data_IF_981101444668
#
_entry.id   IF_981101444668
#
_cell.length_a   1.000
_cell.length_b   1.000
_cell.length_c   1.000
_cell.angle_alpha   90.00
_cell.angle_beta   90.00
_cell.angle_gamma   90.00
#
_symmetry.space_group_name_H-M   'P 1'
#
loop_
_entity.id
_entity.type
_entity.pdbx_description
1 polymer ?
#
# COMPACT_ATOMS: atom_id res chain seq x y z
N UNK A 1 2.29 0.24 6.83
CA UNK A 1 4.00 0.07 6.69
C UNK A 1 4.63 0.02 7.95
N UNK A 2 4.11 1.34 8.62
CA UNK A 2 4.35 1.28 10.28
C UNK A 2 4.36 -0.12 10.67
N UNK A 3 3.29 -1.27 10.97
CA UNK A 3 2.98 -2.16 11.76
C UNK A 3 3.73 -3.04 11.74
N UNK A 4 4.39 -3.16 10.24
CA UNK A 4 4.94 -4.46 9.92
C UNK A 4 6.37 -3.84 10.20
N UNK A 5 7.01 -2.57 10.31
CA UNK A 5 7.90 -2.24 10.76
C UNK A 5 8.49 -2.44 11.99
N UNK A 6 7.08 -2.25 12.68
CA UNK A 6 7.26 -2.19 14.13
C UNK A 6 7.50 -3.38 14.81
N UNK A 7 6.60 -4.24 14.22
CA UNK A 7 6.86 -5.84 14.37
C UNK A 7 8.27 -6.49 13.75
N UNK A 8 8.76 -6.15 12.74
CA UNK A 8 10.27 -6.53 12.64
C UNK A 8 11.30 -5.66 13.45
N UNK A 9 10.92 -4.93 14.16
CA UNK A 9 11.51 -3.83 15.52
C UNK A 9 11.40 -4.96 16.23
N UNK A 10 10.26 -5.65 16.82
CA UNK A 10 10.23 -5.99 18.28
C UNK A 10 10.84 -7.62 17.87
N UNK A 11 10.48 -7.96 17.14
CA UNK A 11 11.07 -9.43 16.65
C UNK A 11 12.83 -9.29 16.65
N UNK A 12 13.76 -7.80 15.96
CA UNK A 12 14.45 -8.04 16.41
C UNK A 12 15.24 -8.28 17.49
N UNK A 13 14.81 -6.98 18.71
CA UNK A 13 14.74 -6.92 19.91
C UNK A 13 14.47 -8.28 20.97
N UNK A 14 13.92 -9.07 20.34
CA UNK A 14 13.43 -10.66 20.97
C UNK A 14 14.37 -11.67 20.50
N UNK A 15 14.92 -11.42 19.83
CA UNK A 15 15.94 -11.53 19.25
C UNK A 15 17.44 -11.43 19.53
N UNK A 16 17.70 -10.49 19.90
CA UNK A 16 18.75 -9.90 20.19
C UNK A 16 19.18 -10.16 21.93
N UNK A 17 17.76 -10.00 22.37
CA UNK A 17 17.76 -10.35 23.96
C UNK A 17 17.84 -12.07 24.35
N UNK A 18 17.42 -12.48 23.59
CA UNK A 18 17.80 -14.28 23.67
C UNK A 18 19.31 -14.36 23.07
N UNK A 19 20.18 -13.74 22.23
CA UNK A 19 21.29 -14.23 21.84
C UNK A 19 22.10 -13.75 22.77
N UNK A 20 21.70 -12.12 23.62
CA UNK A 20 22.95 -12.09 24.69
C UNK A 20 22.44 -12.79 26.22
N UNK A 21 21.60 -13.23 26.67
CA UNK A 21 21.10 -14.17 27.26
C UNK A 21 21.94 -15.74 27.10
N UNK A 22 22.48 -15.57 25.86
CA UNK A 22 22.63 -16.99 25.41
C UNK A 22 22.21 -18.28 25.17
N UNK A 23 20.75 -18.05 24.81
CA UNK A 23 20.01 -19.35 24.63
C UNK A 23 19.86 -19.52 23.16
N UNK A 24 20.33 -19.06 22.56
CA UNK A 24 20.55 -18.76 20.85
C UNK A 24 22.02 -19.03 20.74
N UNK A 25 22.80 -19.64 19.94
CA UNK A 25 23.65 -19.45 19.15
C UNK A 25 24.45 -18.33 18.10
N UNK A 26 25.27 -17.13 18.61
CA UNK A 26 25.57 -16.59 17.94
C UNK A 26 25.81 -16.67 16.29
N UNK A 27 26.06 -17.34 15.72
CA UNK A 27 26.37 -18.26 14.37
C UNK A 27 25.76 -19.01 13.62
N UNK A 28 24.95 -19.65 14.48
CA UNK A 28 23.66 -20.86 13.71
C UNK A 28 22.59 -19.75 14.11
N UNK A 29 22.08 -19.62 14.90
CA UNK A 29 21.16 -18.76 15.91
C UNK A 29 19.85 -19.93 16.19
N UNK A 30 21.00 -21.73 16.24
CA UNK A 30 20.29 -22.26 16.80
C UNK A 30 19.77 -22.60 18.12
N UNK A 31 18.71 -22.69 18.84
CA UNK A 31 18.81 -23.18 20.52
C UNK A 31 19.78 -23.83 21.11
N UNK A 32 20.37 -23.46 22.04
CA UNK A 32 21.47 -24.70 22.54
C UNK A 32 20.63 -25.02 23.81
N UNK A 33 21.08 -26.59 23.35
CA UNK A 33 20.15 -27.84 23.87
C UNK A 33 20.52 -27.74 25.34
N UNK A 34 19.98 -27.62 26.48
CA UNK A 34 20.29 -27.50 27.65
C UNK A 34 20.21 -26.29 28.29
N UNK A 35 19.65 -24.99 27.73
CA UNK A 35 19.53 -23.66 28.07
C UNK A 35 17.56 -23.66 28.17
N UNK A 36 17.40 -22.53 28.77
CA UNK A 36 15.90 -22.09 29.01
C UNK A 36 15.31 -21.97 27.09
N UNK A 37 14.10 -22.68 27.17
CA UNK A 37 13.64 -22.71 25.34
C UNK A 37 13.42 -20.97 25.60
N UNK A 38 14.27 -20.56 23.89
CA UNK A 38 14.52 -18.95 23.63
C UNK A 38 12.73 -18.78 23.28
N UNK A 39 12.60 -17.50 23.13
CA UNK A 39 10.76 -17.13 22.47
C UNK A 39 10.10 -17.23 21.50
N UNK A 40 9.35 -17.33 20.95
CA UNK A 40 8.83 -18.06 20.05
C UNK A 40 8.73 -16.75 18.56
N UNK A 41 9.03 -15.23 19.32
CA UNK A 41 9.17 -14.34 18.35
C UNK A 41 11.01 -14.34 18.23
N UNK A 42 11.76 -14.57 18.96
CA UNK A 42 13.33 -15.35 19.04
C UNK A 42 13.40 -15.97 17.05
N UNK A 43 12.17 -17.46 17.71
CA UNK A 43 12.81 -18.07 16.78
C UNK A 43 12.45 -18.08 15.30
N UNK A 44 10.78 -17.21 15.07
CA UNK A 44 10.35 -16.34 14.00
C UNK A 44 11.43 -15.27 13.41
N UNK A 45 12.27 -14.67 14.37
CA UNK A 45 13.01 -13.78 13.84
C UNK A 45 14.59 -14.53 13.18
N UNK A 46 14.77 -15.69 13.65
CA UNK A 46 15.76 -16.10 13.47
C UNK A 46 15.36 -17.06 11.49
N UNK A 47 14.47 -17.44 11.76
CA UNK A 47 13.94 -17.48 10.45
C UNK A 47 13.46 -16.83 9.63
N UNK A 48 13.48 -15.74 9.63
CA UNK A 48 13.78 -14.13 8.31
C UNK A 48 14.50 -14.25 8.70
N UNK A 49 15.80 -13.82 9.37
CA UNK A 49 17.35 -13.47 9.26
C UNK A 49 17.56 -14.60 7.69
N UNK A 50 17.99 -15.81 8.38
CA UNK A 50 18.15 -16.45 7.14
C UNK A 50 17.35 -16.75 6.25
N UNK A 51 15.82 -16.38 5.81
CA UNK A 51 15.06 -16.78 4.38
C UNK A 51 15.65 -15.84 3.95
N UNK A 52 15.97 -15.87 2.65
CA UNK A 52 16.26 -14.22 1.67
C UNK A 52 15.55 -14.75 0.40
N UNK A 53 14.39 -14.00 -0.33
CA UNK A 53 14.29 -14.60 -1.67
C UNK A 53 13.99 -15.95 -1.79
N UNK A 54 14.49 -17.26 -1.97
CA UNK A 54 14.60 -18.22 -2.52
C UNK A 54 15.17 -19.31 -1.59
N UNK A 55 16.18 -18.73 -1.24
CA UNK A 55 17.27 -19.38 -0.65
C UNK A 55 17.36 -19.45 1.34
N UNK A 56 17.58 -20.08 1.72
CA UNK A 56 17.98 -20.52 2.97
C UNK A 56 19.13 -20.38 3.75
N UNK A 57 19.99 -19.40 3.86
CA UNK A 57 20.85 -19.82 4.82
C UNK A 57 21.37 -18.55 6.04
N UNK A 58 21.75 -19.37 7.00
CA UNK A 58 22.03 -18.62 8.29
C UNK A 58 23.29 -18.48 8.83
N UNK A 59 24.41 -19.08 8.00
CA UNK A 59 25.59 -18.53 8.16
C UNK A 59 26.04 -17.64 7.91
N UNK A 60 26.60 -16.76 8.98
CA UNK A 60 27.58 -15.68 8.45
C UNK A 60 26.01 -14.43 8.33
N UNK A 61 25.00 -14.31 8.57
CA UNK A 61 24.11 -13.36 8.93
C UNK A 61 23.22 -13.28 9.95
N UNK A 62 23.50 -14.10 10.95
CA UNK A 62 22.93 -13.98 12.09
C UNK A 62 23.70 -13.09 12.87
N UNK A 63 23.41 -11.99 13.64
CA UNK A 63 24.34 -11.04 14.41
C UNK A 63 24.80 -9.58 13.31
N UNK A 64 24.56 -10.17 12.32
CA UNK A 64 25.06 -8.99 11.20
C UNK A 64 24.22 -8.62 10.82
N UNK A 65 23.07 -8.98 10.09
CA UNK A 65 22.07 -8.27 9.22
C UNK A 65 20.76 -8.16 10.46
N UNK A 66 20.85 -6.84 10.48
CA UNK A 66 19.07 -6.11 10.40
C UNK A 66 18.43 -6.35 10.01
N UNK A 67 17.04 -6.85 10.66
CA UNK A 67 16.12 -6.55 9.48
C UNK A 67 15.08 -4.97 9.24
N UNK A 68 15.48 -4.57 9.74
CA UNK A 68 15.44 -2.87 9.95
C UNK A 68 16.22 -1.93 10.07
N UNK A 69 16.72 -1.24 9.08
CA UNK A 69 18.04 -0.18 9.25
C UNK A 69 17.52 1.32 8.86
N UNK A 70 17.89 2.25 9.91
CA UNK A 70 17.02 3.59 9.80
C UNK A 70 15.79 3.35 9.36
N UNK A 71 14.65 2.85 9.61
CA UNK A 71 13.42 2.73 9.37
C UNK A 71 13.07 2.40 8.05
N UNK A 72 13.99 1.88 7.60
CA UNK A 72 14.20 0.89 6.10
C UNK A 72 14.06 -0.43 6.33
N UNK A 73 13.11 -1.01 5.61
CA UNK A 73 12.83 -3.06 6.14
C UNK A 73 13.35 -2.89 4.51
N UNK A 74 14.88 -3.98 5.38
CA UNK A 74 15.64 -4.30 4.36
C UNK A 74 15.28 -5.26 2.92
N UNK A 75 15.53 -4.80 1.52
CA UNK A 75 14.62 -4.98 0.43
C UNK A 75 14.37 -6.34 0.38
N UNK A 76 16.22 -7.02 0.37
CA UNK A 76 16.60 -8.20 -0.13
C UNK A 76 15.73 -9.25 0.34
N UNK A 77 14.75 -9.19 1.65
CA UNK A 77 14.20 -9.83 2.78
C UNK A 77 12.75 -9.61 2.75
N UNK A 78 12.56 -8.75 2.24
CA UNK A 78 10.85 -7.83 1.90
C UNK A 78 9.82 -8.41 1.99
N UNK A 79 9.68 -9.44 0.44
CA UNK A 79 8.54 -10.27 0.08
C UNK A 79 8.81 -11.41 1.22
N UNK A 80 9.29 -12.16 2.23
CA UNK A 80 9.35 -13.25 2.88
C UNK A 80 8.96 -12.62 4.21
N UNK A 81 9.11 -11.33 4.78
CA UNK A 81 9.16 -10.77 5.42
C UNK A 81 7.35 -10.02 5.59
N UNK A 82 7.50 -9.85 4.48
CA UNK A 82 5.75 -9.97 4.43
C UNK A 82 4.43 -10.67 4.40
N UNK A 83 5.43 -12.07 3.82
CA UNK A 83 4.70 -13.34 3.84
C UNK A 83 4.46 -14.07 5.25
N UNK A 84 5.68 -13.64 6.11
CA UNK A 84 5.56 -13.89 7.72
C UNK A 84 4.70 -12.83 8.08
N UNK A 85 4.83 -12.03 8.47
CA UNK A 85 3.80 -10.70 8.90
C UNK A 85 2.25 -11.12 8.31
N UNK A 86 1.81 -11.11 7.27
CA UNK A 86 0.77 -11.55 6.96
C UNK A 86 0.33 -12.82 7.74
N UNK A 87 0.92 -13.48 8.09
CA UNK A 87 0.11 -15.22 8.53
C UNK A 87 0.62 -15.10 9.50
N UNK A 88 1.75 -14.75 10.42
CA UNK A 88 1.76 -14.25 12.32
C UNK A 88 1.18 -13.48 12.82
N UNK A 89 0.97 -12.57 12.18
CA UNK A 89 0.19 -11.35 12.82
C UNK A 89 -1.28 -11.33 12.03
N UNK A 90 -1.81 -12.02 11.94
CA UNK A 90 -2.94 -11.93 11.21
C UNK A 90 -3.42 -10.90 11.35
N UNK A 91 -3.78 -10.90 12.97
CA UNK A 91 -4.80 -9.68 13.40
C UNK A 91 -4.24 -8.44 13.05
N UNK A 92 -3.36 -8.16 13.20
CA UNK A 92 -2.65 -6.55 13.04
C UNK A 92 -2.67 -6.14 11.22
N UNK A 93 -2.90 -7.37 10.78
CA UNK A 93 -2.69 -7.65 9.04
C UNK A 93 -4.24 -7.08 8.77
N UNK A 94 -5.15 -7.26 9.53
CA UNK A 94 -7.07 -7.13 9.56
C UNK A 94 -7.32 -5.49 9.94
N UNK A 95 -6.17 -5.50 11.20
CA UNK A 95 -6.40 -4.25 11.76
C UNK A 95 -5.95 -2.60 10.87
N UNK A 96 -4.75 -3.36 9.90
CA UNK A 96 -4.53 -2.87 8.51
C UNK A 96 -5.08 -2.26 7.42
N UNK A 97 -6.31 -2.78 7.55
CA UNK A 97 -7.03 -3.41 6.49
C UNK A 97 -6.94 -2.78 5.14
N UNK A 98 -5.23 -3.45 5.12
CA UNK A 98 -4.82 -3.37 3.81
C UNK A 98 -4.72 -4.73 2.93
N UNK A 99 -5.41 -4.64 1.55
CA UNK A 99 -5.96 -5.56 1.35
C UNK A 99 -4.58 -5.87 -0.16
N UNK A 100 -4.13 -6.79 0.29
CA UNK A 100 -2.78 -7.50 -0.64
C UNK A 100 -3.29 -8.30 -1.91
N UNK A 101 -3.23 -8.11 -3.14
CA UNK A 101 -3.36 -8.89 -4.48
C UNK A 101 -2.11 -8.63 -5.02
N UNK A 102 -1.67 -10.14 -5.71
CA UNK A 102 -1.73 -11.29 -4.86
C UNK A 102 -2.04 -11.61 -3.44
N UNK A 103 -2.37 -12.22 -2.95
CA UNK A 103 -2.44 -12.76 -1.48
C UNK A 103 -1.16 -13.11 -1.07
N UNK A 104 -0.82 -13.12 -0.40
CA UNK A 104 0.72 -13.71 0.38
C UNK A 104 0.63 -14.95 0.49
N UNK A 105 1.73 -16.35 0.05
CA UNK A 105 1.42 -17.60 0.08
C UNK A 105 0.91 -18.09 1.81
N UNK A 106 0.41 -19.20 1.90
CA UNK A 106 0.05 -19.27 3.08
C UNK A 106 1.23 -20.00 4.25
N UNK A 107 1.72 -19.64 4.94
CA UNK A 107 3.17 -19.92 5.94
C UNK A 107 2.97 -19.51 7.28
N UNK A 108 3.12 -21.31 7.84
CA UNK A 108 2.90 -21.41 9.78
C UNK A 108 4.56 -22.10 9.92
N UNK A 109 4.94 -21.24 10.74
CA UNK A 109 5.85 -22.09 11.79
C UNK A 109 5.82 -23.54 12.49
N UNK A 110 5.88 -24.52 11.55
CA UNK A 110 6.02 -26.01 11.19
C UNK A 110 7.09 -26.32 12.36
N UNK A 111 7.92 -27.32 12.56
CA UNK A 111 9.15 -28.27 12.60
C UNK A 111 10.34 -28.61 11.93
N UNK A 112 9.65 -28.29 10.73
CA UNK A 112 11.05 -28.24 9.69
C UNK A 112 11.39 -27.02 9.70
N UNK A 113 12.91 -26.69 9.42
CA UNK A 113 13.53 -25.55 8.89
C UNK A 113 13.33 -25.54 7.41
N UNK A 114 11.96 -24.83 6.94
CA UNK A 114 11.90 -24.52 5.69
C UNK A 114 12.13 -22.80 5.20
N UNK A 115 12.40 -22.53 3.96
CA UNK A 115 12.63 -21.35 3.68
C UNK A 115 10.86 -20.74 3.77
N UNK A 116 10.69 -19.50 4.20
CA UNK A 116 9.68 -18.12 4.13
C UNK A 116 9.19 -17.99 2.77
N UNK A 117 8.58 -18.77 1.86
CA UNK A 117 8.06 -18.02 0.40
C UNK A 117 7.95 -16.94 0.43
N UNK A 118 8.46 -16.39 -0.34
CA UNK A 118 8.90 -14.85 -1.06
C UNK A 118 6.98 -14.81 -1.87
N UNK A 119 6.74 -13.74 -1.04
CA UNK A 119 5.14 -13.15 -1.43
C UNK A 119 5.79 -12.63 -3.08
N UNK A 120 4.78 -12.82 -3.92
CA UNK A 120 4.73 -12.24 -5.33
C UNK A 120 4.97 -10.74 -4.79
N UNK A 121 5.29 -10.18 -5.93
CA UNK A 121 5.38 -8.76 -5.92
C UNK A 121 3.46 -8.16 -6.56
N UNK A 122 3.13 -6.99 -4.79
CA UNK A 122 2.48 -6.71 -5.13
C UNK A 122 1.85 -5.48 -6.21
N UNK A 123 0.50 -6.24 -6.73
CA UNK A 123 -0.37 -5.30 -7.80
C UNK A 123 -1.04 -4.71 -7.15
N UNK A 124 -1.36 -4.71 -6.16
CA UNK A 124 -2.20 -3.53 -5.46
C UNK A 124 -2.61 -3.87 -3.81
N UNK A 125 -2.52 -2.35 -2.96
CA UNK A 125 -2.67 -2.47 -2.18
C UNK A 125 -3.52 -1.29 -1.44
N UNK A 126 -4.32 -0.93 -0.51
CA UNK A 126 -5.00 -0.23 0.03
C UNK A 126 -4.63 0.16 1.38
N UNK A 127 -4.69 1.72 1.36
CA UNK A 127 -4.75 2.56 2.42
C UNK A 127 -5.95 2.76 2.90
N UNK A 128 -6.45 2.56 4.35
CA UNK A 128 -7.44 2.99 4.83
C UNK A 128 -7.68 4.49 5.18
N UNK A 129 -8.27 5.58 4.67
CA UNK A 129 -7.97 6.94 5.91
C UNK A 129 -9.80 7.07 5.74
N UNK A 130 -10.14 7.96 6.98
CA UNK A 130 -11.16 8.15 7.49
C UNK A 130 -11.51 9.51 7.17
N UNK A 131 -12.07 10.26 6.55
CA UNK A 131 -12.48 11.90 6.47
C UNK A 131 -13.54 11.98 7.68
N UNK A 132 -13.20 13.25 8.18
CA UNK A 132 -14.60 14.05 9.06
C UNK A 132 -15.24 15.48 8.83
N UNK A 133 -15.79 15.52 8.64
CA UNK A 133 -16.76 17.37 8.75
C UNK A 133 -17.26 17.58 6.66
N UNK A 134 -17.15 16.40 6.06
CA UNK A 134 -17.71 17.07 5.08
C UNK A 134 -19.00 17.01 4.97
N UNK A 135 -19.37 18.53 5.49
CA UNK A 135 -21.04 18.94 5.46
C UNK A 135 -21.40 19.19 3.86
N UNK A 136 -20.85 20.15 3.39
CA UNK A 136 -20.58 21.17 2.36
C UNK A 136 -20.13 20.17 0.93
N UNK A 137 -21.20 20.32 -0.20
CA UNK A 137 -20.73 19.93 -1.82
C UNK A 137 -19.05 21.11 -2.21
N UNK A 138 -19.14 22.24 -1.91
CA UNK A 138 -17.72 22.54 -2.01
C UNK A 138 -16.82 22.23 -1.52
N UNK A 139 -16.52 22.18 -0.05
CA UNK A 139 -15.91 21.43 0.80
C UNK A 139 -15.44 19.88 0.07
N UNK A 140 -16.33 19.12 -0.11
CA UNK A 140 -15.85 18.17 -0.59
C UNK A 140 -14.94 17.99 -1.65
N UNK A 141 -15.45 19.20 -3.11
CA UNK A 141 -14.89 19.12 -4.18
C UNK A 141 -13.26 19.28 -3.87
N UNK A 142 -13.08 20.36 -2.81
CA UNK A 142 -12.08 21.16 -2.57
C UNK A 142 -11.00 19.89 -2.16
N UNK A 143 -11.79 18.84 -1.39
CA UNK A 143 -10.92 17.84 -0.68
C UNK A 143 -10.65 16.76 -2.12
N UNK A 144 -11.21 16.47 -2.40
CA UNK A 144 -11.36 15.66 -3.90
C UNK A 144 -9.86 16.24 -4.89
N UNK A 145 -9.56 17.25 -5.29
CA UNK A 145 -8.76 18.10 -5.80
C UNK A 145 -7.32 17.94 -4.95
N UNK A 146 -7.30 18.30 -3.76
CA UNK A 146 -6.26 18.20 -3.01
C UNK A 146 -5.60 17.02 -2.91
N UNK A 147 -6.80 15.48 -2.54
CA UNK A 147 -6.10 14.29 -2.85
C UNK A 147 -5.67 13.55 -3.67
N UNK A 148 -5.88 14.18 -5.14
CA UNK A 148 -6.07 13.66 -6.45
C UNK A 148 -4.58 14.55 -6.51
N UNK A 149 -4.15 15.63 -6.44
CA UNK A 149 -2.95 16.56 -6.79
C UNK A 149 -1.59 15.48 -5.76
N UNK A 150 -2.17 15.54 -4.59
CA UNK A 150 -1.17 14.57 -3.76
C UNK A 150 -0.86 13.30 -4.35
N UNK A 151 -1.76 12.46 -5.03
CA UNK A 151 -1.76 11.42 -5.75
C UNK A 151 -1.03 11.30 -6.94
N UNK A 152 -0.76 12.42 -8.19
CA UNK A 152 -0.23 12.73 -8.85
C UNK A 152 0.67 13.08 -8.84
N UNK A 153 1.24 13.90 -7.39
CA UNK A 153 2.55 14.16 -6.99
C UNK A 153 3.29 12.68 -6.77
N UNK A 154 2.67 11.94 -6.36
CA UNK A 154 3.59 10.15 -6.34
C UNK A 154 3.24 9.78 -7.11
N UNK A 155 2.40 9.91 -8.17
CA UNK A 155 2.53 8.99 -9.74
C UNK A 155 3.74 9.14 -10.07
N UNK A 156 3.93 10.84 -9.95
CA UNK A 156 5.04 11.23 -11.05
C UNK A 156 6.46 10.91 -10.67
N UNK A 157 6.66 10.81 -9.51
CA UNK A 157 7.91 10.10 -8.81
C UNK A 157 7.82 8.57 -8.65
N UNK A 158 6.99 8.02 -9.63
CA UNK A 158 7.09 6.56 -9.78
C UNK A 158 6.26 5.31 -9.02
N UNK A 159 5.08 6.16 -8.52
CA UNK A 159 4.55 5.55 -7.46
C UNK A 159 2.75 5.38 -7.79
N UNK A 160 2.70 4.73 -8.43
CA UNK A 160 1.05 4.98 -9.23
C UNK A 160 -0.03 4.80 -7.85
N UNK A 161 -0.48 5.63 -8.09
CA UNK A 161 -1.43 5.76 -7.13
C UNK A 161 -2.83 6.14 -7.42
N UNK A 162 -3.86 5.62 -6.66
CA UNK A 162 -5.08 6.77 -6.77
C UNK A 162 -6.22 6.68 -5.38
N UNK A 163 -6.91 7.72 -5.50
CA UNK A 163 -8.08 7.31 -4.22
C UNK A 163 -9.30 6.66 -4.37
N UNK A 164 -9.86 6.12 -3.51
CA UNK A 164 -11.38 5.04 -3.83
C UNK A 164 -11.85 5.49 -2.47
N UNK A 165 -12.76 6.11 -2.76
CA UNK A 165 -14.54 6.24 -1.88
C UNK A 165 -15.28 6.66 -2.45
N UNK A 166 -17.04 6.53 -1.42
CA UNK A 166 -17.72 6.89 -2.13
C UNK A 166 -17.70 8.88 -2.24
N UNK A 167 -17.03 9.41 -1.79
CA UNK A 167 -16.71 10.77 -1.77
C UNK A 167 -16.09 10.79 -3.57
N UNK A 168 -15.30 10.15 -3.94
CA UNK A 168 -14.97 10.19 -4.74
C UNK A 168 -15.72 9.79 -6.74
N UNK A 169 -16.65 8.47 -5.63
CA UNK A 169 -17.23 8.02 -6.66
C UNK A 169 -18.59 9.19 -7.49
N UNK A 170 -19.14 9.76 -6.46
CA UNK A 170 -20.25 10.85 -6.30
C UNK A 170 -19.83 11.99 -6.64
N UNK A 171 -19.00 12.66 -6.19
CA UNK A 171 -18.55 14.28 -6.06
C UNK A 171 -17.67 14.87 -7.08
N UNK A 172 -17.03 13.81 -7.81
CA UNK A 172 -15.42 13.85 -8.58
C UNK A 172 -15.96 14.82 -9.83
N UNK A 173 -17.46 14.51 -10.20
CA UNK A 173 -18.18 14.91 -11.40
C UNK A 173 -18.62 16.51 -11.30
N UNK A 174 -18.20 16.67 -10.29
CA UNK A 174 -18.74 18.39 -9.97
C UNK A 174 -17.99 18.99 -9.93
N UNK A 175 -16.25 18.36 -10.38
CA UNK A 175 -15.01 19.38 -10.58
C UNK A 175 -15.18 19.68 -11.84
N UNK A 176 -15.72 19.34 -12.83
CA UNK A 176 -15.44 19.72 -14.47
C UNK A 176 -17.26 20.02 -14.92
N UNK A 177 -17.88 20.15 -14.13
CA UNK A 177 -19.47 20.42 -14.17
C UNK A 177 -19.60 21.86 -14.85
N UNK A 178 -18.80 23.24 -14.19
CA UNK A 178 -19.15 24.09 -14.52
C UNK A 178 -18.63 24.33 -16.32
N UNK A 179 -17.39 24.09 -16.43
CA UNK A 179 -16.89 23.98 -18.11
C UNK A 179 -17.28 23.10 -18.38
N UNK A 180 -17.84 21.92 -18.67
CA UNK A 180 -18.30 20.78 -19.56
C UNK A 180 -19.51 21.77 -19.92
N UNK A 181 -20.99 22.01 -18.69
CA UNK A 181 -21.80 22.73 -19.19
C UNK A 181 -21.81 23.68 -19.63
N UNK A 182 -20.90 24.58 -19.44
CA UNK A 182 -20.70 25.96 -20.38
C UNK A 182 -20.32 25.68 -22.30
N UNK A 183 -19.18 24.62 -22.27
CA UNK A 183 -18.99 23.87 -23.53
C UNK A 183 -20.08 23.32 -24.48
N UNK A 184 -21.49 22.33 -23.37
CA UNK A 184 -22.34 21.91 -24.56
C UNK A 184 -23.34 22.69 -24.72
N UNK A 185 -23.78 24.08 -23.82
CA UNK A 185 -24.67 25.50 -24.49
C UNK A 185 -23.57 25.53 -25.22
N UNK A 186 -22.49 25.88 -25.68
CA UNK A 186 -22.23 26.72 -26.69
C UNK A 186 -22.20 25.97 -27.66
N UNK A 187 -21.64 24.32 -27.81
CA UNK A 187 -21.90 23.26 -29.06
C UNK A 187 -23.38 23.46 -29.30
N UNK A 188 -24.44 23.38 -28.10
CA UNK A 188 -25.87 23.18 -28.52
C UNK A 188 -26.47 24.35 -29.74
N UNK A 189 -26.01 25.62 -28.83
CA UNK A 189 -26.33 27.30 -29.38
C UNK A 189 -25.28 26.93 -30.99
N UNK A 190 -24.20 26.81 -31.41
CA UNK A 190 -23.51 26.51 -32.38
C UNK A 190 -24.34 25.64 -33.72
N UNK A 191 -24.45 24.32 -32.99
CA UNK A 191 -25.72 23.43 -33.55
C UNK A 191 -26.55 23.87 -34.09
N UNK A 192 -27.47 24.52 -33.38
CA UNK A 192 -28.89 25.00 -33.59
C UNK A 192 -29.02 26.41 -35.05
N UNK A 193 -27.74 27.24 -34.53
CA UNK A 193 -27.52 28.66 -35.23
C UNK A 193 -27.10 28.06 -36.59
N UNK A 194 -26.35 26.51 -36.57
CA UNK A 194 -26.05 26.19 -38.19
C UNK A 194 -27.06 25.64 -39.03
N UNK A 195 -28.19 24.72 -37.95
CA UNK A 195 -29.40 24.21 -38.89
C UNK A 195 -30.07 25.29 -39.08
N UNK A 196 -30.34 26.36 -38.51
CA UNK A 196 -31.52 27.35 -38.59
C UNK A 196 -30.91 28.36 -40.18
N UNK A 197 -29.37 28.55 -39.73
CA UNK A 197 -28.45 29.47 -40.94
C UNK A 197 -28.72 28.67 -42.36
N UNK A 198 -28.97 27.13 -42.32
CA UNK A 198 -28.45 26.29 -43.58
C UNK A 198 -30.41 26.13 -43.79
N UNK A 199 -31.20 26.01 -43.04
CA UNK A 199 -32.65 26.07 -43.78
C UNK A 199 -33.12 26.76 -44.11
N UNK A 200 -32.69 28.53 -43.53
CA UNK A 200 -33.29 30.09 -43.77
C UNK A 200 -32.54 30.74 -45.25
N UNK A 201 -31.58 29.87 -45.40
CA UNK A 201 -30.22 30.48 -46.52
C UNK A 201 -30.29 32.11 -46.08
N UNK A 202 -29.83 32.27 -44.61
CA UNK A 202 -29.83 33.49 -44.56
C UNK A 202 -28.90 33.46 -43.03
N UNK A 203 -28.05 33.93 -42.58
CA UNK A 203 -27.20 34.21 -41.74
C UNK A 203 -27.65 34.79 -40.31
N UNK A 204 -27.93 36.17 -41.10
CA UNK A 204 -28.08 37.08 -40.30
C UNK A 204 -29.51 37.07 -39.42
N UNK A 205 -30.54 36.50 -39.98
CA UNK A 205 -31.56 35.96 -39.77
C UNK A 205 -31.46 34.69 -38.31
N UNK A 206 -30.73 33.98 -38.90
CA UNK A 206 -30.12 32.65 -37.85
C UNK A 206 -30.04 33.59 -36.77
N UNK A 207 -29.18 34.48 -36.70
CA UNK A 207 -28.42 35.63 -35.62
C UNK A 207 -29.34 36.03 -35.00
N UNK A 208 -30.46 36.42 -35.64
CA UNK A 208 -31.18 37.14 -34.41
C UNK A 208 -32.22 36.37 -33.44
N UNK A 209 -32.48 35.13 -34.25
CA UNK A 209 -33.28 34.02 -32.83
C UNK A 209 -32.40 33.53 -32.06
N UNK A 210 -30.89 33.05 -32.09
CA UNK A 210 -29.78 33.13 -31.16
C UNK A 210 -29.54 33.96 -30.24
#
# INVERSE_FOLDING_TARGET
MSMLRVWLESLQKAFEKDVANGSLDPLTGQAIKGKPKPAPESLIARRLICSYGRTYNCTGRVGHVKMVENGIIRPESFYNYLTAWYNVDNMMYYVSQASFQPTPPFWQMGPQEKVVPPARPLLYCQIPFYQTNLTDTPVTVNMIEEVRAVCDLYTSKGLPNFPNGLAFTFWEQYLFLRWNLFCAICIIAFAVFAVISLLMFNPWAAAMVM
#
